data_IF_376569180790
#
_entry.id   IF_376569180790
#
_cell.length_a   1.000
_cell.length_b   1.000
_cell.length_c   1.000
_cell.angle_alpha   90.00
_cell.angle_beta   90.00
_cell.angle_gamma   90.00
#
_symmetry.space_group_name_H-M   'P 1'
#
loop_
_entity.id
_entity.type
_entity.pdbx_description
1 polymer ?
#
# COMPACT_ATOMS: atom_id res chain seq x y z
N UNK A 1 -34.87 -25.30 -43.75
CA UNK A 1 -35.57 -24.33 -44.13
C UNK A 1 -36.44 -23.74 -42.93
N UNK A 2 -35.88 -23.05 -41.77
CA UNK A 2 -36.39 -22.36 -41.01
C UNK A 2 -35.32 -21.25 -40.04
N UNK A 3 -35.34 -19.95 -40.57
CA UNK A 3 -34.33 -18.76 -40.74
C UNK A 3 -33.90 -18.62 -39.08
N UNK A 4 -32.81 -17.88 -38.87
CA UNK A 4 -32.41 -17.12 -37.55
C UNK A 4 -32.70 -15.77 -37.65
N UNK A 5 -33.65 -15.44 -36.04
CA UNK A 5 -33.71 -14.59 -35.77
C UNK A 5 -33.15 -13.33 -34.93
N UNK A 6 -32.17 -12.38 -35.66
CA UNK A 6 -31.23 -11.41 -35.41
C UNK A 6 -31.44 -10.78 -34.50
N UNK A 7 -30.80 -9.99 -33.19
CA UNK A 7 -30.57 -8.05 -32.90
C UNK A 7 -31.90 -8.27 -31.46
N UNK A 8 -31.07 -8.43 -30.42
CA UNK A 8 -31.05 -7.46 -29.92
C UNK A 8 -29.62 -7.45 -28.41
N UNK A 9 -28.62 -6.88 -29.03
CA UNK A 9 -27.85 -6.73 -28.15
C UNK A 9 -26.45 -5.62 -29.27
N UNK A 10 -27.43 -4.25 -29.46
CA UNK A 10 -26.68 -3.32 -29.62
C UNK A 10 -27.54 -2.22 -29.25
N UNK A 11 -26.61 -1.89 -27.57
CA UNK A 11 -27.12 -0.52 -27.02
C UNK A 11 -26.02 -0.61 -26.22
N UNK A 12 -25.42 1.11 -26.21
CA UNK A 12 -24.73 1.87 -25.83
C UNK A 12 -23.37 1.58 -25.71
N UNK A 13 -22.81 1.21 -27.14
CA UNK A 13 -20.98 1.49 -27.07
C UNK A 13 -21.48 2.86 -28.27
N UNK A 14 -22.06 4.01 -28.47
CA UNK A 14 -21.74 4.76 -29.70
C UNK A 14 -22.14 6.55 -28.83
N UNK A 15 -21.42 6.62 -27.46
CA UNK A 15 -21.33 8.14 -26.83
C UNK A 15 -19.91 8.61 -26.99
N UNK A 16 -19.27 8.49 -28.23
CA UNK A 16 -17.66 8.35 -28.74
C UNK A 16 -17.53 10.15 -27.97
N UNK A 17 -17.29 10.29 -26.87
CA UNK A 17 -16.33 11.05 -26.34
C UNK A 17 -15.28 10.53 -25.39
N UNK A 18 -14.23 10.90 -25.69
CA UNK A 18 -12.66 10.73 -24.63
C UNK A 18 -13.49 11.26 -23.21
N UNK A 19 -13.37 10.23 -22.56
CA UNK A 19 -13.56 10.84 -21.50
C UNK A 19 -12.70 11.44 -20.58
N UNK A 20 -13.13 12.98 -20.36
CA UNK A 20 -12.37 13.84 -19.98
C UNK A 20 -12.51 13.64 -18.36
N UNK A 21 -11.13 13.08 -18.31
CA UNK A 21 -10.23 13.63 -16.77
C UNK A 21 -10.97 15.03 -16.55
N UNK A 22 -11.72 15.49 -15.64
CA UNK A 22 -12.11 16.38 -14.61
C UNK A 22 -10.84 16.51 -13.37
N UNK A 23 -10.56 17.49 -13.14
CA UNK A 23 -10.17 17.97 -12.11
C UNK A 23 -10.61 17.53 -10.88
N UNK A 24 -12.04 18.01 -10.70
CA UNK A 24 -12.49 18.16 -9.33
C UNK A 24 -13.18 16.66 -8.51
N UNK A 25 -13.38 15.71 -9.39
CA UNK A 25 -13.62 14.23 -9.46
C UNK A 25 -12.14 13.78 -8.42
N UNK A 26 -11.12 14.09 -9.31
CA UNK A 26 -9.82 13.24 -8.46
C UNK A 26 -9.68 14.18 -7.19
N UNK A 27 -9.56 15.82 -7.09
CA UNK A 27 -9.44 15.97 -5.89
C UNK A 27 -10.35 15.74 -4.57
N UNK A 28 -12.18 15.05 -4.91
CA UNK A 28 -12.67 14.53 -4.14
C UNK A 28 -11.75 13.19 -3.98
N UNK A 29 -11.35 12.46 -4.57
CA UNK A 29 -10.83 11.10 -4.23
C UNK A 29 -9.93 11.05 -3.31
N UNK A 30 -8.87 12.07 -4.04
CA UNK A 30 -7.43 12.86 -2.85
C UNK A 30 -7.69 13.27 -1.93
N UNK A 31 -8.38 13.83 -1.59
CA UNK A 31 -9.02 14.70 -0.10
C UNK A 31 -9.67 13.56 0.74
N UNK A 32 -10.43 12.70 0.08
CA UNK A 32 -10.95 11.54 0.86
C UNK A 32 -9.54 10.21 1.36
N UNK A 33 -9.02 10.41 0.27
CA UNK A 33 -7.77 9.04 0.70
C UNK A 33 -6.55 9.54 1.73
N UNK A 34 -6.46 10.37 1.64
CA UNK A 34 -5.23 11.14 1.97
C UNK A 34 -5.87 11.87 3.49
N UNK A 35 -7.28 11.87 3.82
CA UNK A 35 -8.05 12.34 5.30
C UNK A 35 -7.43 11.73 6.14
N UNK A 36 -7.16 12.15 7.35
CA UNK A 36 -6.58 11.44 8.79
C UNK A 36 -7.41 10.40 9.56
N UNK A 37 -9.03 10.87 9.04
CA UNK A 37 -9.75 9.73 9.08
C UNK A 37 -9.12 8.22 8.93
N UNK A 38 -9.00 7.69 7.83
CA UNK A 38 -7.85 7.31 7.60
C UNK A 38 -6.57 6.42 8.37
N UNK A 39 -6.34 7.32 9.43
CA UNK A 39 -4.52 7.19 10.20
C UNK A 39 -3.90 6.26 9.12
N UNK A 40 -3.34 6.67 7.86
CA UNK A 40 -3.08 6.33 6.92
C UNK A 40 -3.10 4.92 6.08
N UNK A 41 -2.89 4.73 5.09
CA UNK A 41 -2.99 3.18 4.32
C UNK A 41 -2.24 2.16 4.21
N UNK A 42 -1.46 2.12 5.22
CA UNK A 42 -0.30 0.93 5.49
C UNK A 42 -0.99 -0.44 5.09
N UNK A 43 -0.50 -1.14 4.43
CA UNK A 43 -0.64 -2.61 4.30
C UNK A 43 -1.10 -3.29 5.83
N UNK A 44 -2.17 -4.52 5.85
CA UNK A 44 -2.29 -4.35 7.02
C UNK A 44 -3.30 -3.26 8.42
N UNK A 45 -3.13 -2.44 7.60
CA UNK A 45 -3.43 -1.12 9.15
C UNK A 45 -5.15 -1.07 8.82
N UNK A 46 -5.67 -0.68 10.08
CA UNK A 46 -7.30 -0.08 9.68
C UNK A 46 -7.55 0.77 9.06
N UNK A 47 -6.41 1.75 8.16
CA UNK A 47 -6.67 2.59 7.52
C UNK A 47 -6.65 2.11 6.01
N UNK A 48 -5.81 0.86 5.62
CA UNK A 48 -5.46 0.19 4.37
C UNK A 48 -6.65 -0.35 4.50
N UNK A 49 -7.80 -0.64 5.02
CA UNK A 49 -9.15 -1.75 4.98
C UNK A 49 -10.01 -0.62 4.78
N UNK A 50 -9.68 0.54 5.40
CA UNK A 50 -11.01 1.40 5.22
C UNK A 50 -11.09 2.07 3.62
N UNK A 51 -9.50 2.03 2.93
CA UNK A 51 -9.35 2.37 1.98
C UNK A 51 -9.95 1.62 0.79
N UNK A 52 -9.69 0.40 1.26
CA UNK A 52 -9.87 -0.62 0.15
C UNK A 52 -11.72 -1.17 -0.19
N UNK A 53 -12.22 -0.98 1.21
CA UNK A 53 -13.60 -0.55 1.47
C UNK A 53 -14.66 0.42 0.55
N UNK A 54 -13.48 1.46 0.41
CA UNK A 54 -14.07 2.69 -0.28
C UNK A 54 -13.54 2.42 -1.82
N UNK A 55 -12.58 1.91 -2.24
CA UNK A 55 -12.21 1.21 -3.80
C UNK A 55 -13.02 0.31 -4.13
N UNK A 56 -13.46 -0.56 -3.44
CA UNK A 56 -14.93 -1.50 -3.56
C UNK A 56 -16.20 -0.92 -3.69
N UNK A 57 -16.54 0.06 -3.05
CA UNK A 57 -17.67 0.71 -3.06
C UNK A 57 -17.65 1.92 -4.60
N UNK A 58 -16.33 2.41 -4.72
CA UNK A 58 -16.14 3.13 -6.03
C UNK A 58 -16.67 2.45 -7.36
N UNK A 59 -15.66 1.15 -7.48
CA UNK A 59 -16.14 0.05 -8.46
C UNK A 59 -17.42 -0.55 -8.74
N UNK A 60 -18.18 -0.76 -7.65
CA UNK A 60 -19.44 -0.94 -7.63
C UNK A 60 -20.65 0.36 -7.97
N UNK A 61 -19.88 1.10 -7.91
CA UNK A 61 -20.72 2.26 -7.90
C UNK A 61 -20.35 2.53 -9.54
N UNK A 62 -19.47 2.20 -10.58
CA UNK A 62 -19.02 2.53 -11.99
C UNK A 62 -19.93 1.27 -12.49
N UNK A 63 -20.35 -0.01 -11.72
CA UNK A 63 -21.05 -1.23 -12.00
C UNK A 63 -20.13 -2.28 -12.85
N UNK A 64 -18.96 -2.12 -12.34
CA UNK A 64 -17.62 -3.03 -13.00
C UNK A 64 -18.09 -4.43 -11.48
N UNK A 65 -17.86 -5.55 -12.85
CA UNK A 65 -18.13 -7.05 -12.71
C UNK A 65 -16.66 -7.21 -11.35
N UNK A 66 -16.88 -8.42 -10.69
CA UNK A 66 -15.79 -8.89 -9.28
C UNK A 66 -15.10 -9.27 -10.65
N UNK A 67 -13.36 -9.53 -10.40
CA UNK A 67 -12.85 -10.12 -11.34
C UNK A 67 -11.93 -11.44 -10.75
N UNK A 68 -12.32 -11.84 -9.37
CA UNK A 68 -11.81 -12.85 -8.78
C UNK A 68 -13.00 -13.51 -8.42
N UNK A 69 -14.21 -13.83 -9.12
CA UNK A 69 -15.29 -14.40 -8.45
C UNK A 69 -16.35 -14.08 -7.82
N UNK A 70 -15.96 -14.33 -6.39
CA UNK A 70 -16.44 -14.11 -5.46
C UNK A 70 -16.51 -12.53 -4.57
N UNK A 71 -15.41 -11.76 -5.34
CA UNK A 71 -15.30 -10.46 -4.59
C UNK A 71 -14.29 -9.49 -5.65
N UNK A 72 -14.12 -8.29 -5.41
CA UNK A 72 -13.22 -7.43 -5.61
C UNK A 72 -11.46 -7.50 -4.79
N UNK A 73 -11.84 -8.35 -4.15
CA UNK A 73 -10.37 -8.66 -2.87
C UNK A 73 -9.55 -9.96 -3.47
N UNK A 74 -8.45 -10.13 -3.86
CA UNK A 74 -7.32 -11.36 -3.90
C UNK A 74 -6.90 -11.30 -2.58
N UNK A 75 -6.78 -12.38 -2.09
CA UNK A 75 -5.75 -12.80 -0.69
C UNK A 75 -4.17 -13.09 -1.68
N UNK A 76 -3.52 -12.77 -0.41
CA UNK A 76 -2.17 -12.91 -0.95
C UNK A 76 -1.71 -13.02 0.60
N UNK A 77 -0.84 -13.79 1.26
CA UNK A 77 0.30 -14.21 1.92
C UNK A 77 1.57 -13.08 2.28
N UNK A 78 1.35 -12.28 3.34
CA UNK A 78 2.23 -11.17 3.63
C UNK A 78 2.92 -11.56 4.56
N UNK A 79 4.27 -11.59 5.00
CA UNK A 79 5.33 -11.19 5.68
C UNK A 79 5.06 -9.86 6.38
N UNK A 80 4.50 -9.62 7.61
CA UNK A 80 4.87 -8.22 8.23
C UNK A 80 5.79 -7.96 9.28
N UNK A 81 6.34 -7.27 9.52
CA UNK A 81 7.40 -6.67 10.22
C UNK A 81 7.12 -5.45 10.72
N UNK A 82 7.68 -5.24 11.90
CA UNK A 82 7.22 -4.69 13.19
C UNK A 82 8.13 -4.55 14.25
N UNK A 83 9.14 -3.03 14.05
CA UNK A 83 9.94 -3.23 15.09
C UNK A 83 9.40 -2.53 16.72
N UNK A 84 9.50 -3.45 17.31
CA UNK A 84 9.23 -3.25 18.79
C UNK A 84 9.48 -2.21 19.59
N UNK A 85 9.81 -0.59 19.42
CA UNK A 85 10.47 0.46 20.23
C UNK A 85 11.36 0.13 21.42
N UNK A 86 10.13 -0.65 22.89
CA UNK A 86 10.58 -0.61 23.95
C UNK A 86 11.38 -1.81 24.16
N UNK A 87 11.10 -2.99 23.26
CA UNK A 87 11.93 -4.08 23.21
C UNK A 87 13.32 -3.70 21.68
N UNK A 88 13.81 -2.73 21.09
CA UNK A 88 14.48 -2.97 20.42
C UNK A 88 15.61 -1.66 20.45
N UNK A 89 16.85 -1.97 20.35
CA UNK A 89 18.19 -1.15 20.77
C UNK A 89 19.22 -1.32 19.63
N UNK A 90 19.72 -0.18 19.35
CA UNK A 90 20.80 -0.40 18.58
C UNK A 90 22.09 0.87 19.22
N UNK A 91 23.27 0.10 19.36
CA UNK A 91 24.39 0.94 20.49
C UNK A 91 25.55 0.70 19.17
N UNK A 92 26.17 1.86 19.10
CA UNK A 92 27.50 1.92 18.28
C UNK A 92 28.70 2.01 19.88
N UNK A 93 29.46 1.50 19.02
CA UNK A 93 31.45 1.25 19.80
C UNK A 93 32.18 1.98 19.46
N UNK A 94 32.71 2.88 19.70
CA UNK A 94 33.73 3.75 18.89
C UNK A 94 35.35 3.97 20.16
N UNK A 95 36.25 4.44 19.55
CA UNK A 95 37.42 4.73 20.15
C UNK A 95 36.64 6.24 20.92
N UNK A 96 35.67 7.05 21.12
CA UNK A 96 35.22 8.00 22.11
C UNK A 96 34.18 7.52 23.04
N UNK A 97 33.70 6.19 23.23
CA UNK A 97 32.24 5.42 24.22
C UNK A 97 31.48 4.94 22.97
N UNK A 98 30.70 4.78 23.66
CA UNK A 98 29.30 4.32 23.12
C UNK A 98 28.21 5.17 22.80
N UNK A 99 27.34 4.92 21.85
CA UNK A 99 26.51 5.79 21.69
C UNK A 99 25.17 5.23 21.50
N UNK A 100 23.95 5.32 21.83
CA UNK A 100 22.74 4.38 22.22
C UNK A 100 21.59 5.59 21.59
N UNK A 101 21.59 5.39 20.09
CA UNK A 101 20.82 6.46 19.59
C UNK A 101 19.19 6.08 19.90
N UNK A 102 18.37 7.15 20.11
CA UNK A 102 16.54 6.81 19.95
C UNK A 102 16.22 6.66 18.54
N UNK A 103 15.09 5.61 19.13
CA UNK A 103 14.23 5.27 17.28
C UNK A 103 13.49 6.05 16.81
N UNK A 104 13.51 6.54 15.77
CA UNK A 104 12.55 7.34 14.79
C UNK A 104 13.10 9.27 15.58
N UNK A 105 13.66 9.34 16.17
CA UNK A 105 14.77 10.15 16.45
C UNK A 105 15.68 10.39 15.43
N UNK A 106 16.76 9.77 16.47
CA UNK A 106 18.27 9.43 16.06
C UNK A 106 18.47 8.61 14.76
N UNK A 107 18.00 7.45 14.56
CA UNK A 107 17.71 6.34 14.15
C UNK A 107 16.40 5.41 13.49
N UNK A 108 16.64 5.14 12.26
CA UNK A 108 15.28 4.48 11.32
C UNK A 108 16.42 3.30 11.28
N UNK A 109 15.69 1.74 11.66
CA UNK A 109 16.30 0.85 11.95
C UNK A 109 14.92 -0.28 11.51
N UNK A 110 15.11 -1.50 10.71
CA UNK A 110 14.21 -1.77 10.82
C UNK A 110 14.61 -3.79 10.37
N UNK A 111 14.30 -4.73 10.77
CA UNK A 111 15.00 -5.96 10.02
C UNK A 111 13.38 -6.85 9.12
N UNK A 112 14.36 -6.89 8.13
CA UNK A 112 13.56 -7.72 6.71
C UNK A 112 13.26 -8.86 6.71
N UNK A 113 14.20 -9.81 8.21
CA UNK A 113 14.80 -11.17 8.27
C UNK A 113 13.70 -12.50 8.54
N UNK A 114 12.15 -11.67 8.33
CA UNK A 114 11.02 -12.67 9.13
C UNK A 114 11.16 -13.77 10.18
N UNK A 115 12.38 -13.36 10.69
CA UNK A 115 12.65 -14.01 12.12
C UNK A 115 11.95 -13.42 13.43
N UNK A 116 11.12 -13.89 14.92
CA UNK A 116 11.01 -12.85 15.51
C UNK A 116 12.13 -11.82 16.29
N UNK A 117 13.02 -12.56 16.75
CA UNK A 117 14.38 -11.74 17.24
C UNK A 117 15.58 -11.56 16.04
N UNK A 118 16.43 -10.45 16.02
CA UNK A 118 17.51 -10.33 14.85
C UNK A 118 18.60 -9.51 15.48
N UNK A 119 19.01 -10.48 16.31
CA UNK A 119 20.34 -10.05 17.28
C UNK A 119 21.89 -9.62 16.48
N UNK A 120 22.39 -9.17 15.95
CA UNK A 120 23.90 -8.92 15.40
C UNK A 120 24.62 -7.84 16.35
N UNK A 121 26.16 -8.16 15.81
CA UNK A 121 27.30 -7.56 16.37
C UNK A 121 28.28 -7.29 15.35
N UNK A 122 28.56 -5.85 14.46
CA UNK A 122 29.73 -6.21 13.03
C UNK A 122 29.94 -4.51 13.13
N UNK A 123 31.28 -4.82 12.25
CA UNK A 123 31.55 -3.40 11.86
C UNK A 123 30.63 -2.65 11.22
N UNK A 124 30.94 -0.99 11.68
CA UNK A 124 29.85 -0.12 10.95
C UNK A 124 30.99 0.67 9.65
N UNK A 125 30.65 0.55 8.39
CA UNK A 125 31.14 1.37 7.44
C UNK A 125 30.11 2.29 6.72
N UNK A 126 30.48 3.59 6.65
CA UNK A 126 29.60 4.87 6.12
C UNK A 126 30.07 4.48 4.78
N UNK A 127 29.49 4.46 3.98
CA UNK A 127 29.39 3.64 2.29
C UNK A 127 28.65 5.23 0.86
N UNK A 128 28.28 6.37 1.46
CA UNK A 128 27.50 7.44 1.44
C UNK A 128 25.90 6.97 0.89
N UNK A 129 25.82 7.54 -0.30
CA UNK A 129 24.17 7.27 -0.99
C UNK A 129 23.95 5.80 -0.76
N UNK A 130 25.05 4.85 -0.61
CA UNK A 130 24.68 3.23 -0.99
C UNK A 130 23.86 3.15 -2.34
N UNK A 131 24.44 3.56 -3.19
CA UNK A 131 24.24 3.24 -4.65
C UNK A 131 25.50 3.16 -5.67
N UNK A 132 25.12 2.39 -6.50
CA UNK A 132 26.27 2.07 -7.50
C UNK A 132 25.47 2.81 -8.90
N UNK A 133 26.34 3.44 -9.72
CA UNK A 133 26.15 4.54 -10.83
C UNK A 133 25.78 3.73 -12.57
#
# INVERSE_FOLDING_TARGET
MRTPLPALLAFAMLQGGTPKVQEAPIRAHLTFLADDLLEGRGTGQRGGDLAVAYLEAQVRALGLAPANGAGYRQRIDVLGARTLLPKSSITFHGAGGSLSPKFLEDVVATSGQGVPEAAFEAPVLFVGFGIDA
#
